data_IF_989642777567
#
_entry.id   IF_989642777567
#
_cell.length_a   1.000
_cell.length_b   1.000
_cell.length_c   1.000
_cell.angle_alpha   90.00
_cell.angle_beta   90.00
_cell.angle_gamma   90.00
#
_symmetry.space_group_name_H-M   'P 1'
#
loop_
_entity.id
_entity.type
_entity.pdbx_description
1 polymer ?
#
# COMPACT_ATOMS: atom_id res chain seq x y z
N UNK A 1 -6.07 -19.29 6.73
CA UNK A 1 -5.79 -19.21 5.36
C UNK A 1 -5.96 -18.07 4.64
N UNK A 2 -6.91 -17.75 4.40
CA UNK A 2 -7.61 -16.77 4.34
C UNK A 2 -6.84 -15.22 4.86
N UNK A 3 -6.51 -15.08 5.77
CA UNK A 3 -5.84 -13.74 6.12
C UNK A 3 -4.81 -13.61 5.56
N UNK A 4 -3.60 -14.66 5.63
CA UNK A 4 -2.38 -14.71 4.85
C UNK A 4 -2.40 -14.31 3.38
N UNK A 5 -3.52 -14.67 2.64
CA UNK A 5 -4.13 -14.96 1.18
C UNK A 5 -4.39 -13.08 1.06
N UNK A 6 -5.36 -12.45 1.92
CA UNK A 6 -5.52 -11.53 1.65
C UNK A 6 -4.19 -10.46 2.31
N UNK A 7 -3.38 -10.73 3.37
CA UNK A 7 -2.20 -9.83 3.31
C UNK A 7 -1.04 -10.13 2.26
N UNK A 8 -1.02 -11.14 1.34
CA UNK A 8 -0.54 -11.07 0.27
C UNK A 8 -0.81 -10.65 -0.61
N UNK A 9 -1.70 -9.98 -1.33
CA UNK A 9 -2.51 -9.31 -2.42
C UNK A 9 -2.53 -7.96 -1.59
N UNK A 10 -2.50 -7.84 -0.61
CA UNK A 10 -2.17 -6.33 0.33
C UNK A 10 -0.85 -6.17 0.04
N UNK A 11 0.12 -7.01 0.10
CA UNK A 11 1.86 -6.70 0.24
C UNK A 11 1.96 -6.68 -1.47
N UNK A 12 1.47 -7.43 -2.37
CA UNK A 12 2.05 -7.15 -3.77
C UNK A 12 1.19 -5.86 -4.33
N UNK A 13 0.12 -5.45 -3.86
CA UNK A 13 -0.46 -3.61 -4.25
C UNK A 13 0.75 -2.98 -3.68
N UNK A 14 1.32 -3.05 -2.14
CA UNK A 14 2.44 -2.35 -2.08
C UNK A 14 3.56 -2.21 -3.02
N UNK A 15 4.05 -3.57 -3.34
CA UNK A 15 4.82 -4.12 -4.20
C UNK A 15 5.13 -3.18 -5.60
N UNK A 16 3.62 -3.39 -6.43
CA UNK A 16 3.72 -2.52 -7.51
C UNK A 16 3.63 -1.00 -7.66
N UNK A 17 3.98 -0.59 -6.34
CA UNK A 17 3.49 1.04 -6.07
C UNK A 17 5.06 1.77 -6.39
N UNK A 18 6.21 0.07 -6.09
CA UNK A 18 7.69 0.77 -5.74
C UNK A 18 8.51 1.44 -7.24
N UNK A 19 8.36 0.61 -8.16
CA UNK A 19 8.95 1.16 -9.51
C UNK A 19 8.44 3.07 -9.78
N UNK A 20 6.96 3.54 -9.15
CA UNK A 20 6.82 5.08 -9.34
C UNK A 20 7.57 5.42 -8.06
N UNK A 21 7.68 5.12 -6.88
CA UNK A 21 8.30 5.65 -5.96
C UNK A 21 9.59 5.88 -5.83
N UNK A 22 10.62 5.33 -7.00
CA UNK A 22 11.25 5.26 -7.55
C UNK A 22 12.00 6.22 -8.70
N UNK A 23 11.01 5.73 -9.25
CA UNK A 23 10.64 7.68 -10.55
C UNK A 23 10.37 8.65 -9.58
N UNK A 24 9.75 9.15 -8.80
CA UNK A 24 9.17 10.23 -8.46
C UNK A 24 10.81 10.90 -7.55
N UNK A 25 11.27 9.50 -6.87
CA UNK A 25 12.79 9.91 -6.20
C UNK A 25 13.75 10.61 -7.23
N UNK A 26 13.47 9.90 -8.37
CA UNK A 26 14.30 10.53 -9.52
C UNK A 26 14.31 11.76 -10.14
N UNK A 27 13.32 12.22 -10.24
CA UNK A 27 12.37 13.27 -10.58
C UNK A 27 12.32 14.41 -9.57
N UNK A 28 11.86 14.17 -8.47
CA UNK A 28 11.39 15.15 -7.38
C UNK A 28 12.46 15.17 -5.78
N UNK A 29 13.36 14.19 -6.35
CA UNK A 29 14.11 13.80 -5.18
C UNK A 29 13.55 13.28 -3.52
N UNK A 30 12.05 13.10 -3.67
CA UNK A 30 11.39 12.16 -2.59
C UNK A 30 11.21 11.05 -3.25
N UNK A 31 10.52 10.31 -2.32
CA UNK A 31 9.97 8.97 -2.73
C UNK A 31 8.47 8.97 -2.73
N UNK A 32 8.29 9.86 -1.91
CA UNK A 32 7.00 10.15 -1.81
C UNK A 32 6.16 11.53 -1.89
N UNK A 33 4.89 11.61 -2.77
CA UNK A 33 4.56 13.04 -2.73
C UNK A 33 4.60 13.75 -1.42
N UNK A 34 4.16 15.40 -1.75
CA UNK A 34 4.18 15.97 -0.52
C UNK A 34 2.87 15.70 -0.44
N UNK A 35 1.50 15.56 -0.91
CA UNK A 35 0.08 15.32 -1.10
C UNK A 35 -0.30 14.90 0.36
N UNK A 36 -0.79 15.43 1.07
CA UNK A 36 -1.22 14.92 2.13
C UNK A 36 -2.04 13.86 2.14
N UNK A 37 -2.99 13.99 1.55
CA UNK A 37 -4.23 12.80 1.53
C UNK A 37 -3.88 11.72 1.12
N UNK A 38 -4.32 10.86 2.20
CA UNK A 38 -4.09 9.63 2.36
C UNK A 38 -5.37 8.87 1.29
N UNK A 39 -6.29 9.44 0.77
CA UNK A 39 -6.86 8.87 0.33
C UNK A 39 -7.54 9.63 -0.91
N UNK A 40 -7.67 9.23 -2.08
CA UNK A 40 -7.86 10.52 -3.39
C UNK A 40 -8.99 9.61 -4.19
N UNK A 41 -10.00 10.02 -4.81
CA UNK A 41 -11.04 9.57 -5.12
C UNK A 41 -10.14 9.06 -6.79
N UNK A 42 -10.62 8.25 -7.23
CA UNK A 42 -10.37 7.99 -8.32
C UNK A 42 -11.43 8.11 -9.89
N UNK A 43 -10.32 8.88 -10.83
CA UNK A 43 -11.40 9.36 -11.79
C UNK A 43 -12.23 8.74 -12.47
N UNK A 44 -11.52 7.30 -12.68
CA UNK A 44 -12.41 6.23 -13.97
C UNK A 44 -13.28 5.36 -12.98
N UNK A 45 -13.10 5.25 -11.84
CA UNK A 45 -14.18 4.25 -11.48
C UNK A 45 -14.61 4.63 -9.91
N UNK A 46 -15.80 4.99 -9.87
CA UNK A 46 -16.55 5.85 -8.88
C UNK A 46 -15.99 5.66 -7.61
N UNK A 47 -14.90 5.40 -6.84
CA UNK A 47 -14.44 4.92 -5.72
C UNK A 47 -13.04 5.83 -5.44
N UNK A 48 -12.71 5.48 -3.88
CA UNK A 48 -11.94 6.14 -2.78
C UNK A 48 -10.62 5.14 -3.30
N UNK A 49 -9.46 5.15 -3.40
CA UNK A 49 -8.25 4.64 -3.44
C UNK A 49 -7.38 5.40 -2.48
N UNK A 50 -6.47 4.15 -1.44
CA UNK A 50 -5.53 4.43 -1.14
C UNK A 50 -4.38 5.31 -1.96
N UNK A 51 -3.88 6.68 -1.17
CA UNK A 51 -2.84 7.08 -2.34
C UNK A 51 -1.74 6.38 -1.60
N UNK A 52 -1.20 5.44 -3.26
CA UNK A 52 0.03 4.83 -2.31
C UNK A 52 1.41 5.93 -2.76
N UNK A 53 1.06 6.93 -3.31
CA UNK A 53 2.17 7.75 -2.84
C UNK A 53 2.68 8.75 -1.56
N UNK A 54 1.80 8.56 -0.70
CA UNK A 54 1.31 9.07 0.39
C UNK A 54 2.31 8.51 0.88
N UNK A 55 3.28 8.60 2.15
CA UNK A 55 3.81 7.62 3.30
C UNK A 55 3.19 7.24 4.16
N UNK A 56 1.97 7.46 4.65
CA UNK A 56 1.54 7.35 5.44
C UNK A 56 0.28 6.08 5.28
N UNK A 57 -0.30 6.55 3.78
CA UNK A 57 -1.01 5.63 3.45
C UNK A 57 0.37 4.24 2.50
N UNK A 58 0.75 4.10 2.20
CA UNK A 58 1.80 3.00 1.93
C UNK A 58 2.25 2.70 3.12
N UNK A 59 2.57 3.09 4.38
CA UNK A 59 3.04 2.57 5.54
C UNK A 59 1.40 1.86 6.26
N UNK A 60 0.72 2.52 6.29
CA UNK A 60 -0.65 1.79 6.69
C UNK A 60 -1.20 0.33 6.47
N UNK A 61 -0.65 0.79 5.03
CA UNK A 61 -1.30 -0.73 4.01
C UNK A 61 -0.38 -1.51 4.38
N UNK A 62 0.70 -1.59 4.25
CA UNK A 62 1.84 -2.42 4.56
C UNK A 62 1.82 -3.44 5.87
N UNK A 63 1.63 -2.13 7.22
CA UNK A 63 1.26 -2.82 8.23
C UNK A 63 0.00 -3.67 8.60
N UNK A 64 -1.03 -3.11 7.83
CA UNK A 64 -2.36 -4.19 7.54
C UNK A 64 -2.30 -5.38 7.03
N UNK A 65 -1.23 -5.14 5.70
CA UNK A 65 -0.94 -6.57 5.06
C UNK A 65 -0.23 -7.68 5.91
N UNK A 66 1.20 -7.60 6.88
CA UNK A 66 1.87 -8.05 7.76
C UNK A 66 1.10 -8.34 8.84
N UNK A 67 0.52 -7.28 9.24
CA UNK A 67 -0.62 -8.04 10.41
C UNK A 67 -1.61 -9.26 9.80
N UNK A 68 -2.31 -9.14 8.94
CA UNK A 68 -3.27 -10.72 8.47
C UNK A 68 -2.08 -11.65 8.26
N UNK A 69 -0.84 -11.44 7.66
CA UNK A 69 0.14 -12.54 7.34
C UNK A 69 0.37 -13.13 8.66
N UNK A 70 0.75 -12.23 9.72
CA UNK A 70 1.45 -12.89 10.89
C UNK A 70 0.00 -13.58 11.64
N UNK A 71 -1.51 -12.92 12.10
CA UNK A 71 -2.50 -13.15 12.83
C UNK A 71 -3.03 -14.38 11.69
N UNK A 72 -2.53 -14.83 10.55
CA UNK A 72 -2.67 -15.43 9.84
C UNK A 72 -2.22 -17.59 10.27
N UNK A 73 -0.59 -16.54 10.37
CA UNK A 73 0.33 -17.62 10.75
C UNK A 73 -0.14 -18.17 11.87
N UNK A 74 -0.71 -17.27 12.92
CA UNK A 74 -0.59 -17.71 14.33
C UNK A 74 -1.61 -18.58 14.49
N UNK A 75 -2.62 -18.35 13.18
CA UNK A 75 -4.08 -19.14 13.38
C UNK A 75 -3.74 -20.19 12.45
N UNK A 76 -3.05 -20.83 12.38
CA UNK A 76 -2.24 -22.16 11.82
C UNK A 76 -2.22 -22.66 12.65
N UNK A 77 -0.88 -22.91 13.95
CA UNK A 77 -0.66 -22.54 14.95
C UNK A 77 -1.30 -22.91 16.03
#
# INVERSE_FOLDING_TARGET
MLSILLGLFLLLWSLTTIPKLIENKKKTGSYFSSDPRIIIAKIENSGNNLNMQNKFAFIIESVIAFSLIIFGLISII
#
